data_IF_690383253839
#
_entry.id   IF_690383253839
#
_cell.length_a   1.000
_cell.length_b   1.000
_cell.length_c   1.000
_cell.angle_alpha   90.00
_cell.angle_beta   90.00
_cell.angle_gamma   90.00
#
_symmetry.space_group_name_H-M   'P 1'
#
loop_
_entity.id
_entity.type
_entity.pdbx_description
1 polymer ?
#
# COMPACT_ATOMS: atom_id res chain seq x y z
N UNK A 1 2.87 22.46 13.78
CA UNK A 1 1.78 20.54 13.65
C UNK A 1 2.67 19.93 13.59
N UNK A 2 2.70 18.89 14.90
CA UNK A 2 3.57 17.59 14.87
C UNK A 2 3.25 16.27 14.03
N UNK A 3 3.60 15.80 13.47
CA UNK A 3 3.45 14.71 12.60
C UNK A 3 3.31 13.42 13.40
N UNK A 4 2.01 13.39 13.73
CA UNK A 4 1.83 11.97 14.72
C UNK A 4 2.46 10.67 14.02
N UNK A 5 2.24 10.75 12.51
CA UNK A 5 2.24 9.27 11.79
C UNK A 5 2.62 9.33 10.49
N UNK A 6 3.79 8.45 10.18
CA UNK A 6 4.03 8.76 8.41
C UNK A 6 3.52 7.58 7.88
N UNK A 7 2.96 7.07 7.16
CA UNK A 7 2.22 6.46 5.95
C UNK A 7 2.97 6.28 4.61
N UNK A 8 3.00 5.04 3.96
CA UNK A 8 3.37 4.79 2.10
C UNK A 8 1.78 3.95 1.55
N UNK A 9 2.24 4.13 0.66
CA UNK A 9 1.57 3.07 -0.16
C UNK A 9 1.74 1.88 -0.73
N UNK A 10 1.19 1.03 -0.34
CA UNK A 10 1.83 -0.56 -0.02
C UNK A 10 0.58 -1.31 -1.35
N UNK A 11 1.18 -1.13 -2.52
CA UNK A 11 0.32 -1.91 -3.22
C UNK A 11 0.64 -2.81 -4.48
N UNK A 12 2.03 -2.63 -4.62
CA UNK A 12 2.78 -3.34 -5.56
C UNK A 12 3.48 -4.41 -5.05
N UNK A 13 3.70 -5.45 -5.52
CA UNK A 13 4.21 -6.90 -5.28
C UNK A 13 5.18 -7.52 -6.17
N UNK A 14 6.52 -8.60 -5.48
CA UNK A 14 7.01 -8.70 -6.21
C UNK A 14 6.64 -9.67 -7.89
N UNK A 15 5.48 -10.14 -7.40
CA UNK A 15 5.07 -10.74 -8.33
C UNK A 15 4.14 -9.95 -9.26
N UNK A 16 3.53 -8.85 -8.95
CA UNK A 16 2.59 -8.01 -9.54
C UNK A 16 2.53 -6.63 -9.36
N UNK A 17 2.84 -5.89 -10.24
CA UNK A 17 2.87 -4.52 -10.49
C UNK A 17 1.73 -3.96 -11.44
N UNK A 18 1.43 -4.35 -13.01
CA UNK A 18 0.62 -3.43 -13.62
C UNK A 18 -0.94 -3.80 -13.12
N UNK A 19 -0.72 -5.64 -12.78
CA UNK A 19 -1.98 -6.16 -13.06
C UNK A 19 -2.37 -6.24 -11.03
N UNK A 20 -2.71 -5.31 -11.01
CA UNK A 20 -3.32 -5.20 -9.51
C UNK A 20 -4.06 -6.55 -9.48
N UNK A 21 -5.14 -6.85 -10.21
CA UNK A 21 -6.16 -7.76 -9.42
C UNK A 21 -5.77 -9.12 -9.50
N UNK A 22 -3.98 -8.95 -9.62
CA UNK A 22 -3.67 -10.44 -9.65
C UNK A 22 -2.61 -10.50 -7.92
N UNK A 23 -2.56 -9.64 -7.46
CA UNK A 23 -2.34 -9.55 -6.01
C UNK A 23 -2.45 -10.48 -5.31
N UNK A 24 -1.36 -11.49 -4.46
CA UNK A 24 -1.62 -12.35 -3.85
C UNK A 24 -1.64 -12.14 -2.50
N UNK A 25 -1.07 -10.94 -1.95
CA UNK A 25 -1.14 -10.80 -0.36
C UNK A 25 -2.86 -10.72 -0.15
N UNK A 26 -3.46 -11.33 1.05
CA UNK A 26 -4.72 -11.55 1.69
C UNK A 26 -5.05 -11.10 2.75
N UNK A 27 -6.49 -10.48 2.87
CA UNK A 27 -6.70 -9.97 4.57
C UNK A 27 -7.86 -10.75 4.90
N UNK A 28 -7.96 -11.76 5.02
CA UNK A 28 -9.22 -12.96 5.46
C UNK A 28 -10.07 -12.30 6.83
N UNK A 29 -11.19 -12.03 6.81
CA UNK A 29 -12.05 -11.50 7.89
C UNK A 29 -12.25 -12.53 9.00
N UNK A 30 -11.89 -12.57 10.09
CA UNK A 30 -11.96 -13.53 11.54
C UNK A 30 -13.61 -12.50 12.14
N UNK A 31 -14.34 -13.25 11.96
CA UNK A 31 -15.76 -12.58 12.48
C UNK A 31 -15.72 -13.01 13.99
N UNK A 32 -14.97 -13.79 14.65
CA UNK A 32 -15.20 -14.12 15.88
C UNK A 32 -13.89 -12.92 16.96
N UNK A 33 -13.06 -12.50 16.20
CA UNK A 33 -12.42 -11.48 16.81
C UNK A 33 -12.36 -10.00 16.00
N UNK A 34 -13.28 -9.77 15.32
CA UNK A 34 -14.17 -8.44 14.45
C UNK A 34 -12.63 -7.87 14.12
N UNK A 35 -11.58 -8.82 13.09
CA UNK A 35 -10.00 -8.67 12.79
C UNK A 35 -9.95 -8.87 11.31
N UNK A 36 -8.98 -8.95 10.63
CA UNK A 36 -8.62 -8.81 9.65
C UNK A 36 -7.23 -9.35 9.32
N UNK A 37 -7.06 -10.52 9.28
CA UNK A 37 -5.59 -11.51 9.34
C UNK A 37 -5.03 -10.85 7.84
N UNK A 38 -3.73 -10.08 7.66
CA UNK A 38 -2.96 -10.12 6.87
C UNK A 38 -2.19 -11.29 6.52
N UNK A 39 -2.04 -11.25 5.85
CA UNK A 39 -0.61 -12.50 5.01
C UNK A 39 -0.53 -12.71 3.86
N UNK A 40 0.77 -12.52 3.53
CA UNK A 40 1.81 -12.80 2.48
C UNK A 40 2.10 -14.12 2.38
N UNK A 41 1.16 -15.15 1.38
CA UNK A 41 1.64 -16.51 1.48
C UNK A 41 2.33 -16.82 0.78
N UNK A 42 3.10 -16.37 0.07
CA UNK A 42 4.45 -16.73 -1.20
C UNK A 42 5.10 -15.48 -0.94
N UNK A 43 6.77 -15.54 -1.16
CA UNK A 43 7.34 -14.69 -1.59
C UNK A 43 6.68 -13.95 -2.83
N UNK A 44 6.76 -14.13 -3.86
CA UNK A 44 6.23 -13.38 -4.65
C UNK A 44 4.95 -12.01 -4.21
N UNK A 45 4.26 -12.08 -3.42
CA UNK A 45 3.26 -11.92 -2.54
C UNK A 45 3.88 -10.53 -1.74
N UNK A 46 5.56 -10.46 -0.82
CA UNK A 46 5.74 -9.46 -0.80
C UNK A 46 5.85 -8.52 -1.95
N UNK A 47 5.07 -7.43 -0.98
CA UNK A 47 5.21 -5.69 -1.09
C UNK A 47 6.66 -5.62 -1.39
N UNK A 48 6.71 -4.88 -2.63
CA UNK A 48 7.81 -4.24 -3.29
C UNK A 48 8.09 -2.97 -3.81
N UNK A 49 8.62 -2.12 -4.12
CA UNK A 49 8.82 -1.24 -4.02
C UNK A 49 8.18 0.69 -3.69
N UNK A 50 6.95 0.30 -1.99
CA UNK A 50 6.40 1.21 -1.82
C UNK A 50 7.61 2.37 -1.21
N UNK A 51 7.55 3.23 -1.19
CA UNK A 51 8.49 4.57 -1.35
C UNK A 51 8.53 4.80 0.40
N UNK A 52 9.44 5.02 0.63
CA UNK A 52 9.40 5.51 2.70
C UNK A 52 9.17 4.16 3.19
N UNK A 53 9.02 2.77 2.52
CA UNK A 53 8.53 1.83 3.17
C UNK A 53 9.65 1.45 4.22
N UNK A 54 11.07 1.38 3.30
CA UNK A 54 11.96 0.95 3.90
C UNK A 54 12.52 1.24 5.77
N UNK A 55 12.64 2.21 6.02
CA UNK A 55 12.88 2.65 6.98
C UNK A 55 11.89 3.83 7.65
N UNK A 56 11.48 4.38 7.27
CA UNK A 56 10.46 5.62 7.77
C UNK A 56 8.94 5.47 7.77
N UNK A 57 8.06 4.50 7.37
CA UNK A 57 7.25 4.50 7.44
C UNK A 57 6.63 3.66 8.62
N UNK A 58 6.00 4.40 9.49
CA UNK A 58 5.14 4.10 10.67
C UNK A 58 4.26 3.16 10.13
N UNK A 59 3.24 3.43 9.34
CA UNK A 59 2.23 3.08 8.97
C UNK A 59 2.03 2.44 7.31
N UNK A 60 1.05 2.22 6.86
CA UNK A 60 0.88 1.72 5.48
C UNK A 60 -0.80 1.74 4.92
N UNK A 61 -1.22 2.21 4.16
CA UNK A 61 -2.36 1.62 2.96
C UNK A 61 -1.72 0.36 2.73
N UNK A 62 -2.28 -0.78 3.10
CA UNK A 62 -1.81 -2.33 1.98
C UNK A 62 -3.43 -2.52 1.35
N UNK A 63 -2.50 -2.88 0.25
CA UNK A 63 -3.90 -3.29 -1.05
C UNK A 63 -3.39 -4.99 -0.89
N UNK A 64 -4.56 -5.54 -0.45
CA UNK A 64 -5.07 -7.23 -0.08
C UNK A 64 -5.97 -7.55 -1.06
N UNK A 65 -6.22 -8.88 -1.09
CA UNK A 65 -7.56 -9.67 -1.78
C UNK A 65 -8.13 -9.79 -0.45
N UNK A 66 -9.83 -9.36 -0.32
CA UNK A 66 -10.54 -9.18 0.75
C UNK A 66 -10.69 -10.70 0.57
N UNK A 67 -10.86 -11.26 1.72
CA UNK A 67 -11.61 -12.86 1.80
C UNK A 67 -12.58 -13.36 2.67
N UNK A 68 -13.32 -13.44 2.84
CA UNK A 68 -14.46 -13.28 3.76
C UNK A 68 -15.48 -14.96 3.61
N UNK A 69 -15.38 -15.46 5.04
CA UNK A 69 -16.02 -17.22 4.85
C UNK A 69 -15.60 -17.98 3.27
N UNK A 70 -13.99 -17.83 3.22
CA UNK A 70 -13.25 -19.07 1.77
C UNK A 70 -13.82 -17.72 0.42
N UNK A 71 -14.73 -16.59 0.51
CA UNK A 71 -14.69 -16.45 -1.13
C UNK A 71 -13.70 -14.92 -0.86
N UNK A 72 -13.66 -14.82 -2.49
CA UNK A 72 -12.50 -13.50 -2.49
C UNK A 72 -13.41 -12.82 -3.40
N UNK A 73 -13.36 -11.51 -2.47
CA UNK A 73 -13.97 -10.06 -3.07
C UNK A 73 -13.16 -9.49 -3.96
N UNK A 74 -11.83 -9.84 -4.22
CA UNK A 74 -10.80 -8.68 -4.51
C UNK A 74 -10.11 -8.15 -3.90
N UNK A 75 -9.26 -6.59 -4.50
CA UNK A 75 -8.77 -5.84 -4.41
C UNK A 75 -8.75 -4.81 -2.72
N UNK A 76 -8.95 -4.61 -1.75
CA UNK A 76 -8.78 -3.76 -1.06
C UNK A 76 -8.37 -3.22 -0.30
N UNK A 77 -7.98 -1.63 0.30
CA UNK A 77 -7.16 -0.77 0.91
C UNK A 77 -7.47 -1.19 2.55
N UNK A 78 -6.48 -1.76 2.96
CA UNK A 78 -6.43 -1.74 4.51
C UNK A 78 -5.30 -0.88 5.02
N UNK A 79 -5.67 -0.05 6.35
CA UNK A 79 -4.18 0.69 6.80
C UNK A 79 -3.70 -0.30 8.00
N UNK A 80 -2.47 -0.45 8.04
CA UNK A 80 -1.71 -1.28 8.85
C UNK A 80 -0.55 -0.39 9.62
N UNK A 81 -0.05 -0.68 10.72
CA UNK A 81 0.63 -0.24 11.85
C UNK A 81 2.10 -1.03 11.00
N UNK A 82 2.78 -0.37 11.07
CA UNK A 82 3.99 -1.28 10.93
C UNK A 82 5.24 -1.31 12.02
N UNK A 83 5.49 0.29 12.57
CA UNK A 83 6.27 0.36 13.19
C UNK A 83 5.80 0.43 14.55
N UNK A 84 6.08 0.30 15.87
CA UNK A 84 5.76 1.21 17.05
C UNK A 84 6.22 2.42 16.85
N UNK A 85 5.39 3.09 17.77
CA UNK A 85 5.28 4.36 17.71
C UNK A 85 6.40 5.43 18.49
N UNK A 86 6.83 4.36 19.52
CA UNK A 86 7.93 4.75 20.65
C UNK A 86 9.41 4.60 20.45
N UNK A 87 9.47 3.81 19.70
CA UNK A 87 11.22 2.92 19.42
C UNK A 87 11.33 2.56 17.43
N UNK A 88 10.01 2.98 17.03
CA UNK A 88 10.31 2.47 15.73
C UNK A 88 10.53 1.27 15.67
N UNK A 89 10.42 0.07 16.37
CA UNK A 89 10.82 -1.05 15.95
C UNK A 89 9.78 -1.95 15.18
N UNK A 90 9.88 -2.57 14.32
CA UNK A 90 8.95 -3.74 13.46
C UNK A 90 7.87 -3.98 14.34
N UNK A 91 6.82 -3.83 14.10
CA UNK A 91 5.45 -4.95 14.61
C UNK A 91 5.57 -6.40 14.74
N UNK A 92 5.08 -6.96 15.74
CA UNK A 92 4.97 -8.41 15.17
C UNK A 92 4.44 -9.14 14.70
N UNK A 93 4.33 -10.35 13.43
CA UNK A 93 4.63 -11.18 12.12
C UNK A 93 4.88 -9.89 10.59
N UNK A 94 5.67 -8.71 10.90
CA UNK A 94 5.98 -7.88 10.35
C UNK A 94 7.07 -7.92 10.02
N UNK A 95 7.74 -8.05 8.62
CA UNK A 95 8.52 -7.93 7.64
C UNK A 95 8.72 -7.04 6.89
N UNK A 96 9.81 -5.82 7.24
CA UNK A 96 10.19 -4.54 6.72
C UNK A 96 11.50 -4.55 6.20
N UNK A 97 11.91 -3.88 5.26
CA UNK A 97 13.19 -3.57 5.03
C UNK A 97 13.34 -2.65 3.50
N UNK A 98 14.75 -2.34 3.64
CA UNK A 98 15.00 -1.24 1.96
C UNK A 98 15.50 -2.23 1.02
N UNK A 99 15.14 -2.13 -0.35
CA UNK A 99 15.35 -2.97 -1.45
C UNK A 99 16.65 -2.99 -2.17
N UNK A 100 17.43 -2.14 -1.55
CA UNK A 100 18.94 -1.69 -2.08
C UNK A 100 18.93 -0.67 -2.72
N UNK A 101 20.42 -0.67 -3.31
CA UNK A 101 20.63 0.09 -4.56
C UNK A 101 19.86 0.32 -6.10
N UNK A 102 19.50 1.21 -6.44
CA UNK A 102 18.85 1.45 -7.27
C UNK A 102 19.60 2.35 -8.54
N UNK A 103 19.17 2.59 -9.80
CA UNK A 103 19.66 2.93 -10.85
C UNK A 103 20.11 4.57 -10.59
N UNK A 104 21.36 5.03 -11.25
CA UNK A 104 21.49 6.37 -10.86
C UNK A 104 22.25 6.74 -9.59
N UNK A 105 23.75 7.45 -9.70
CA UNK A 105 23.98 8.28 -8.76
C UNK A 105 23.26 9.46 -8.21
N UNK A 106 22.85 9.29 -6.84
CA UNK A 106 22.34 9.81 -6.22
C UNK A 106 20.90 10.26 -6.24
N UNK A 107 20.02 9.77 -7.92
CA UNK A 107 18.96 9.58 -7.95
C UNK A 107 17.76 9.56 -6.74
N UNK A 108 17.13 8.27 -7.12
CA UNK A 108 16.31 7.66 -6.32
C UNK A 108 16.49 6.71 -5.22
N UNK A 109 18.24 6.65 -5.40
CA UNK A 109 18.92 6.04 -3.80
C UNK A 109 18.73 6.77 -2.88
N UNK A 110 18.49 8.24 -2.52
CA UNK A 110 17.95 8.77 -1.38
C UNK A 110 16.24 8.31 -0.52
N UNK A 111 15.91 7.81 -1.46
CA UNK A 111 14.53 7.03 -1.41
C UNK A 111 14.49 5.82 -0.73
N UNK A 112 13.83 5.66 0.11
CA UNK A 112 13.95 4.42 1.24
C UNK A 112 12.74 3.33 0.23
N UNK A 113 13.04 2.81 -0.88
CA UNK A 113 11.83 2.17 -1.41
C UNK A 113 12.43 0.35 -0.65
N UNK A 114 10.81 0.55 0.01
CA UNK A 114 10.64 -1.04 0.88
C UNK A 114 10.20 -2.28 0.15
N UNK A 115 10.35 -3.32 1.04
CA UNK A 115 9.60 -4.32 1.15
C UNK A 115 9.04 -4.33 2.14
N UNK A 116 7.58 -5.53 2.13
CA UNK A 116 6.94 -5.72 3.35
C UNK A 116 6.09 -7.16 2.89
N UNK A 117 6.39 -7.92 4.08
CA UNK A 117 5.44 -8.61 4.32
C UNK A 117 4.76 -9.37 5.86
N UNK A 118 4.00 -10.22 5.96
CA UNK A 118 3.17 -10.12 6.71
C UNK A 118 3.34 -11.65 7.36
N UNK A 119 3.41 -11.87 8.49
CA UNK A 119 2.61 -13.50 8.91
C UNK A 119 1.86 -13.41 10.02
N UNK A 120 0.31 -13.39 9.35
CA UNK A 120 -0.82 -13.79 10.12
C UNK A 120 -1.08 -12.45 11.08
N UNK A 121 -0.97 -10.87 10.41
CA UNK A 121 -1.37 -9.99 11.03
C UNK A 121 -2.33 -9.39 11.54
N UNK A 122 -2.81 -9.28 12.51
CA UNK A 122 -4.44 -8.56 12.88
C UNK A 122 -4.46 -7.09 12.61
N UNK A 123 -5.42 -6.76 12.10
CA UNK A 123 -6.00 -5.59 11.85
C UNK A 123 -7.47 -5.37 12.28
N UNK A 124 -7.58 -4.56 12.51
CA UNK A 124 -8.86 -3.94 13.49
C UNK A 124 -9.87 -3.91 11.96
N UNK A 125 -11.39 -4.38 12.06
CA UNK A 125 -11.88 -4.39 10.97
C UNK A 125 -12.25 -2.51 10.10
N UNK A 126 -12.11 -1.98 11.73
CA UNK A 126 -12.51 -0.45 11.05
C UNK A 126 -11.55 0.19 10.67
N UNK A 127 -10.11 -0.95 10.47
CA UNK A 127 -9.18 -0.21 9.56
C UNK A 127 -9.08 -0.32 8.04
N UNK A 128 -9.76 -1.38 7.88
CA UNK A 128 -10.28 -1.46 6.04
C UNK A 128 -10.48 -0.13 5.99
N UNK A 129 -10.30 0.34 4.55
CA UNK A 129 -11.10 1.55 4.04
C UNK A 129 -12.53 1.57 2.99
N UNK A 130 -13.60 1.76 3.64
CA UNK A 130 -14.97 1.36 3.73
C UNK A 130 -15.86 2.38 2.88
N UNK A 131 -15.39 3.23 2.14
CA UNK A 131 -16.13 4.18 1.61
C UNK A 131 -17.15 4.16 0.74
N UNK A 132 -16.57 3.02 -0.16
CA UNK A 132 -17.62 2.28 -1.15
C UNK A 132 -17.82 1.03 -1.22
N UNK A 133 -17.00 -0.01 -0.05
CA UNK A 133 -17.70 -1.20 0.41
C UNK A 133 -17.27 -1.71 1.81
N UNK A 134 -17.89 -1.92 2.58
CA UNK A 134 -18.20 -2.39 3.92
C UNK A 134 -18.39 -3.82 4.12
N UNK A 135 -17.35 -4.36 5.30
CA UNK A 135 -17.61 -5.70 6.00
C UNK A 135 -18.43 -5.31 7.23
N UNK A 136 -19.71 -5.54 7.36
CA UNK A 136 -20.49 -5.66 8.25
C UNK A 136 -19.64 -6.54 9.41
N UNK A 137 -19.48 -6.42 10.72
CA UNK A 137 -19.47 -7.10 11.68
C UNK A 137 -19.80 -8.53 11.32
N UNK A 138 -21.45 -8.79 11.10
CA UNK A 138 -21.51 -10.24 10.56
C UNK A 138 -20.84 -10.78 9.74
N UNK A 139 -20.02 -10.39 8.99
CA UNK A 139 -19.18 -10.92 7.94
C UNK A 139 -19.95 -11.05 6.48
N UNK A 140 -20.63 -9.44 6.17
CA UNK A 140 -21.36 -9.52 4.78
C UNK A 140 -20.74 -8.46 4.53
N UNK A 141 -20.36 -8.20 2.85
CA UNK A 141 -19.80 -7.86 2.07
C UNK A 141 -20.76 -6.54 1.19
N UNK A 142 -21.04 -5.39 1.70
CA UNK A 142 -22.16 -4.50 1.34
C UNK A 142 -21.34 -3.41 0.19
N UNK A 143 -21.94 -3.21 -0.63
CA UNK A 143 -21.68 -2.24 -1.49
C UNK A 143 -22.53 -0.59 -0.78
N UNK A 144 -21.73 0.06 -0.53
CA UNK A 144 -21.99 2.14 0.08
C UNK A 144 -22.65 2.39 -1.44
N UNK A 145 -23.43 3.44 -0.84
CA UNK A 145 -24.27 4.29 -1.72
C UNK A 145 -23.81 5.50 -2.75
N UNK A 146 -21.74 5.18 -2.75
CA UNK A 146 -21.25 5.91 -3.11
C UNK A 146 -20.33 5.32 -4.30
N UNK A 147 -21.00 6.18 -5.76
CA UNK A 147 -20.37 5.96 -7.33
C UNK A 147 -18.90 5.36 -6.97
N UNK A 148 -18.91 4.17 -7.33
CA UNK A 148 -17.32 3.38 -8.06
C UNK A 148 -16.29 4.56 -8.65
N UNK A 149 -17.01 5.40 -9.72
CA UNK A 149 -16.65 5.81 -10.62
C UNK A 149 -16.10 7.06 -10.11
N UNK A 150 -16.40 7.48 -8.92
CA UNK A 150 -15.75 8.42 -8.03
C UNK A 150 -13.49 8.16 -7.55
N UNK A 151 -13.23 7.32 -7.69
CA UNK A 151 -12.10 6.26 -7.72
C UNK A 151 -11.13 6.96 -8.83
N UNK A 152 -11.52 6.63 -10.20
CA UNK A 152 -10.98 7.41 -10.75
C UNK A 152 -10.25 8.68 -11.37
N UNK A 153 -11.18 9.79 -10.14
CA UNK A 153 -10.51 11.01 -9.94
C UNK A 153 -9.40 10.73 -9.00
N UNK A 154 -8.87 10.01 -8.54
CA UNK A 154 -7.32 10.19 -8.64
C UNK A 154 -6.57 9.72 -9.03
N UNK A 155 -6.98 9.03 -9.78
CA UNK A 155 -6.01 8.51 -11.03
C UNK A 155 -5.87 9.42 -12.58
N UNK A 156 -6.85 9.77 -12.42
CA UNK A 156 -6.98 11.07 -13.77
C UNK A 156 -5.70 12.47 -13.00
N UNK A 157 -5.96 12.88 -11.96
CA UNK A 157 -5.31 13.97 -11.14
C UNK A 157 -4.01 12.94 -11.07
N UNK A 158 -3.07 12.29 -10.66
CA UNK A 158 -2.31 11.70 -10.47
C UNK A 158 -1.50 11.43 -11.79
N UNK A 159 -2.01 11.12 -13.00
CA UNK A 159 -1.29 11.02 -14.06
C UNK A 159 -1.75 12.56 -14.89
N UNK A 160 -2.55 13.35 -14.66
CA UNK A 160 -1.98 14.66 -14.82
C UNK A 160 -0.93 15.63 -14.15
N UNK A 161 -0.30 15.61 -12.68
CA UNK A 161 0.67 15.61 -12.40
C UNK A 161 2.16 15.17 -12.89
N UNK A 162 1.88 14.04 -13.45
CA UNK A 162 3.16 13.11 -14.12
C UNK A 162 3.21 13.80 -15.20
N UNK A 163 2.12 14.38 -16.16
CA UNK A 163 2.60 14.87 -17.15
C UNK A 163 3.09 16.03 -16.99
N UNK A 164 2.41 17.09 -16.34
CA UNK A 164 3.13 18.33 -15.66
C UNK A 164 4.60 18.17 -15.25
N UNK A 165 5.12 17.37 -14.51
CA UNK A 165 6.27 16.80 -14.11
C UNK A 165 7.34 16.50 -15.40
N UNK A 166 6.95 16.06 -16.10
CA UNK A 166 7.74 15.43 -17.64
C UNK A 166 7.52 16.87 -18.18
N UNK A 167 6.90 17.97 -18.19
CA UNK A 167 7.48 19.02 -19.24
C UNK A 167 8.11 19.88 -18.12
N UNK A 168 8.60 19.61 -17.20
CA UNK A 168 9.80 20.05 -15.97
C UNK A 168 10.84 19.94 -16.28
N UNK A 169 11.07 18.36 -16.13
CA UNK A 169 11.97 17.63 -15.91
C UNK A 169 12.73 17.77 -17.70
N UNK A 170 11.69 17.69 -18.94
CA UNK A 170 12.32 17.63 -20.39
C UNK A 170 13.15 19.73 -20.10
N UNK A 171 12.34 20.55 -19.88
CA UNK A 171 12.80 21.60 -20.13
C UNK A 171 14.15 22.17 -19.13
N UNK A 172 14.11 21.44 -18.28
CA UNK A 172 15.71 21.47 -17.62
C UNK A 172 16.90 20.67 -18.51
N UNK A 173 16.16 19.67 -18.75
CA UNK A 173 17.22 18.46 -20.04
C UNK A 173 17.58 19.49 -21.01
N UNK A 174 16.91 20.27 -22.19
CA UNK A 174 16.87 20.96 -22.89
C UNK A 174 17.84 22.52 -22.89
N UNK A 175 17.29 23.33 -21.47
CA UNK A 175 18.34 24.32 -21.10
C UNK A 175 19.33 23.75 -20.96
N UNK A 176 19.72 22.88 -20.89
CA UNK A 176 21.23 22.23 -20.14
C UNK A 176 21.97 22.03 -21.65
N UNK A 177 20.95 21.13 -22.29
CA UNK A 177 21.84 20.92 -24.05
C UNK A 177 21.88 22.11 -24.85
N UNK A 178 21.24 23.02 -24.72
CA UNK A 178 20.71 23.84 -25.59
C UNK A 178 21.66 25.80 -25.58
N UNK A 179 22.32 25.44 -24.46
CA UNK A 179 23.51 26.59 -23.71
C UNK A 179 25.14 26.29 -23.97
#
# INVERSE_FOLDING_TARGET
MCIEIIGCYAQTELGHGPNVQGLETTATFDSQTDEFVSHSPILTSSKWWPDGLGKVSTHAVVYSRLRIDGQDYGVHGFIVQLCSLDDHSSLPGITVGDIGMKFGSGAYNNMENGLLRFDHVRIFRNQMLMCFFQVIREGKYVQSDVPRQLVYGTMVYVQQIIVSEDSCTLSRAVCIATR
#
